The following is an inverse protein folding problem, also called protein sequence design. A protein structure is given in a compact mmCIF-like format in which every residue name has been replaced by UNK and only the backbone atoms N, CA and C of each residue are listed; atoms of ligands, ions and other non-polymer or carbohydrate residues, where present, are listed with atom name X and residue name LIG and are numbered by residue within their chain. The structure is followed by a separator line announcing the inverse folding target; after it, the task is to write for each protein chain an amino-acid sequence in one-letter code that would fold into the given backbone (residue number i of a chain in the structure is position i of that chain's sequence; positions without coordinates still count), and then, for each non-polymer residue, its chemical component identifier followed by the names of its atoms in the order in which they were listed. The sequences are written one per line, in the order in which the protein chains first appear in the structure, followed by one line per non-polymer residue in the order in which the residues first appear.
data_IF_163332316623
#
_entry.id   IF_163332316623
#
_cell.length_a   1.000
_cell.length_b   1.000
_cell.length_c   1.000
_cell.angle_alpha   90.00
_cell.angle_beta   90.00
_cell.angle_gamma   90.00
#
_symmetry.space_group_name_H-M   'P 1'
#
loop_
_entity.id
_entity.type
_entity.pdbx_description
1 polymer ?
#
# COMPACT_ATOMS: atom_id res chain seq x y z
N UNK A 1 -12.13 5.78 28.06
CA UNK A 1 -11.45 4.44 27.60
C UNK A 1 -10.15 4.88 26.28
N UNK A 2 -9.28 4.08 26.59
CA UNK A 2 -8.11 4.28 25.35
C UNK A 2 -8.61 4.74 23.82
N UNK A 3 -8.15 5.54 23.44
CA UNK A 3 -8.82 5.40 21.85
C UNK A 3 -8.17 4.30 21.12
N UNK A 4 -9.14 4.17 19.99
CA UNK A 4 -8.49 2.62 19.32
C UNK A 4 -7.82 3.40 17.87
N UNK A 5 -7.30 3.17 17.03
CA UNK A 5 -6.48 3.74 15.96
C UNK A 5 -6.64 2.67 15.26
N UNK A 6 -6.35 3.43 13.82
CA UNK A 6 -6.48 2.09 12.59
C UNK A 6 -5.33 1.54 12.61
N UNK A 7 -4.36 2.23 12.72
CA UNK A 7 -2.61 1.90 12.69
C UNK A 7 -2.04 2.43 13.23
N UNK A 8 -1.40 1.70 14.46
CA UNK A 8 -0.19 2.67 14.99
C UNK A 8 1.01 2.06 14.82
N UNK A 9 2.14 2.44 15.15
CA UNK A 9 3.48 2.00 15.36
C UNK A 9 3.40 0.57 16.34
N UNK A 10 3.93 -0.10 16.35
CA UNK A 10 4.02 -0.86 17.43
C UNK A 10 5.70 -1.59 17.53
N UNK A 11 5.98 -1.24 18.78
CA UNK A 11 7.97 -1.64 18.88
C UNK A 11 7.46 -3.36 19.35
N UNK A 12 9.05 -3.78 18.64
CA UNK A 12 9.13 -5.19 19.26
C UNK A 12 10.09 -5.15 20.69
N UNK A 13 10.64 -4.19 21.28
CA UNK A 13 12.01 -3.96 21.65
C UNK A 13 13.33 -3.75 21.59
N UNK A 14 13.42 -4.47 20.34
CA UNK A 14 14.96 -4.72 19.62
C UNK A 14 15.16 -3.29 18.47
N UNK A 15 14.32 -2.61 18.60
CA UNK A 15 15.03 -1.04 17.68
C UNK A 15 15.98 0.01 18.48
N UNK A 16 15.83 -0.42 19.71
CA UNK A 16 16.64 0.48 20.53
C UNK A 16 18.08 0.30 20.69
N UNK A 17 18.36 -1.15 20.34
CA UNK A 17 19.88 -2.03 20.26
C UNK A 17 20.06 -1.32 19.11
N UNK A 18 19.71 -1.20 17.76
CA UNK A 18 20.03 -1.04 16.60
C UNK A 18 20.20 0.33 16.58
N UNK A 19 19.40 1.15 17.02
CA UNK A 19 19.41 2.71 16.85
C UNK A 19 20.31 3.01 18.49
N UNK A 20 21.01 2.59 19.34
CA UNK A 20 22.33 2.55 19.69
C UNK A 20 23.37 2.12 19.61
N UNK A 21 23.31 1.31 18.87
CA UNK A 21 24.70 0.64 18.22
C UNK A 21 25.15 1.62 16.94
N UNK A 22 24.33 2.33 16.22
CA UNK A 22 24.64 3.53 14.70
C UNK A 22 25.25 5.05 16.01
N UNK A 23 24.98 5.02 17.40
CA UNK A 23 25.46 6.29 18.08
C UNK A 23 27.05 5.29 18.63
N UNK A 24 26.88 4.94 19.10
CA UNK A 24 28.22 3.71 19.92
C UNK A 24 29.06 3.86 18.52
N UNK A 25 28.64 3.51 17.10
CA UNK A 25 29.71 3.95 16.22
C UNK A 25 30.00 4.84 15.58
N UNK A 26 28.78 6.03 15.80
CA UNK A 26 29.46 7.03 15.21
C UNK A 26 28.66 7.11 13.65
N UNK A 27 27.77 6.09 13.39
CA UNK A 27 26.88 6.05 12.23
C UNK A 27 25.97 6.66 12.19
N UNK A 28 25.68 8.19 12.26
CA UNK A 28 24.27 8.75 12.08
C UNK A 28 24.65 9.60 11.16
N UNK A 29 24.50 9.12 9.94
CA UNK A 29 23.95 8.98 8.59
C UNK A 29 23.50 8.52 8.12
N UNK A 30 23.22 8.75 6.38
CA UNK A 30 22.40 8.30 5.45
C UNK A 30 22.95 7.35 4.35
N UNK A 31 23.82 6.51 5.43
CA UNK A 31 24.54 4.98 4.93
C UNK A 31 24.92 4.37 6.13
N UNK A 32 25.13 3.64 5.96
CA UNK A 32 26.12 2.44 7.62
C UNK A 32 25.37 0.90 7.45
N UNK A 33 26.32 0.34 8.27
CA UNK A 33 25.67 -1.26 8.48
C UNK A 33 23.78 -1.40 9.16
N UNK A 34 23.39 -0.92 9.72
CA UNK A 34 21.79 -0.75 9.79
C UNK A 34 21.04 -0.44 7.74
N UNK A 35 21.60 -0.09 7.57
CA UNK A 35 21.26 0.33 6.11
C UNK A 35 21.40 -0.69 5.00
N UNK A 36 22.34 -1.10 5.34
CA UNK A 36 23.02 -2.56 4.27
C UNK A 36 22.11 -3.82 4.81
N UNK A 37 21.95 -4.12 5.89
CA UNK A 37 21.47 -5.21 6.71
C UNK A 37 20.06 -5.22 6.41
N UNK A 38 19.37 -4.05 6.91
CA UNK A 38 18.28 -3.96 6.46
C UNK A 38 17.63 -3.86 4.97
N UNK A 39 18.67 -3.88 3.93
CA UNK A 39 18.19 -4.00 2.52
C UNK A 39 18.54 -5.53 2.17
N UNK A 40 19.13 -6.26 2.66
CA UNK A 40 19.50 -7.62 3.20
C UNK A 40 18.60 -8.44 3.96
N UNK A 41 17.54 -8.00 4.77
CA UNK A 41 16.52 -8.66 5.41
C UNK A 41 15.63 -8.36 4.66
N UNK A 42 15.22 -7.32 4.33
CA UNK A 42 13.98 -7.34 3.05
C UNK A 42 14.21 -7.65 1.92
N UNK A 43 14.80 -7.83 1.45
CA UNK A 43 15.49 -9.04 0.11
C UNK A 43 15.17 -10.24 0.42
N UNK A 44 15.58 -10.28 1.43
CA UNK A 44 15.66 -12.02 1.95
C UNK A 44 14.39 -12.42 2.48
N UNK A 45 13.33 -11.27 2.92
CA UNK A 45 11.96 -11.60 3.27
C UNK A 45 11.29 -12.08 1.11
N UNK A 46 11.58 -10.58 0.68
CA UNK A 46 11.11 -10.92 -0.82
C UNK A 46 10.74 -12.41 -1.63
N UNK A 47 12.43 -12.89 -1.08
CA UNK A 47 12.64 -14.12 -1.72
C UNK A 47 11.94 -15.70 -0.47
N UNK A 48 11.30 -14.80 0.05
CA UNK A 48 10.63 -16.38 1.72
C UNK A 48 9.47 -16.84 0.91
N UNK A 49 9.46 -18.27 1.49
CA UNK A 49 7.86 -18.85 1.29
C UNK A 49 7.19 -18.08 2.62
N UNK A 50 5.88 -18.44 2.43
CA UNK A 50 5.38 -18.18 3.72
C UNK A 50 5.49 -18.65 4.63
N UNK A 51 5.24 -17.74 5.92
CA UNK A 51 5.72 -18.14 7.05
C UNK A 51 4.21 -19.18 7.67
N UNK A 52 5.13 -20.15 8.63
CA UNK A 52 3.63 -20.92 9.30
C UNK A 52 3.25 -20.13 10.80
N UNK A 53 3.32 -18.70 11.29
CA UNK A 53 2.62 -18.85 12.52
C UNK A 53 1.31 -19.00 12.71
N UNK A 54 1.26 -19.78 13.81
CA UNK A 54 -0.21 -20.18 14.16
C UNK A 54 -0.25 -19.37 15.48
N UNK A 55 -1.44 -18.34 15.58
CA UNK A 55 -1.88 -17.39 16.87
C UNK A 55 -2.63 -18.34 17.39
N UNK A 56 -3.66 -19.43 16.72
CA UNK A 56 -4.68 -19.34 17.84
C UNK A 56 -4.08 -21.51 18.31
N UNK A 57 -4.46 -21.95 19.08
CA UNK A 57 -4.24 -22.99 19.43
C UNK A 57 -5.52 -23.90 18.72
N UNK A 58 -6.38 -23.17 17.61
CA UNK A 58 -6.90 -23.59 16.35
C UNK A 58 -6.42 -23.75 15.64
N UNK A 59 -6.27 -24.67 15.00
CA UNK A 59 -5.67 -24.92 13.64
C UNK A 59 -5.97 -23.92 12.38
N UNK A 60 -5.37 -23.02 11.85
CA UNK A 60 -5.53 -22.84 10.72
C UNK A 60 -5.28 -23.54 9.82
N UNK A 61 -6.21 -23.97 8.62
CA UNK A 61 -6.61 -24.53 7.54
C UNK A 61 -4.74 -25.17 7.34
N UNK A 62 -3.96 -25.86 7.47
CA UNK A 62 -3.06 -26.38 7.07
C UNK A 62 -2.76 -25.80 5.30
N UNK A 63 -1.68 -24.90 5.14
CA UNK A 63 -1.29 -24.67 3.60
C UNK A 63 -2.24 -25.74 2.42
N UNK A 64 -2.98 -24.46 2.04
CA UNK A 64 -3.56 -24.90 0.65
C UNK A 64 -3.08 -25.83 -0.02
N UNK A 65 -2.77 -27.35 -0.38
CA UNK A 65 -2.19 -27.85 -1.27
C UNK A 65 -2.30 -27.59 -2.54
N UNK A 66 -1.10 -27.54 -2.60
CA UNK A 66 -1.37 -26.76 -4.50
C UNK A 66 -1.63 -27.93 -5.52
N UNK A 67 -3.04 -27.70 -5.84
CA UNK A 67 -3.80 -28.88 -6.42
C UNK A 67 -2.96 -28.72 -8.06
N UNK A 68 -2.02 -28.79 -8.36
CA UNK A 68 -1.34 -28.73 -9.63
C UNK A 68 -0.37 -29.90 -9.12
N UNK A 69 -0.55 -31.55 -10.10
CA UNK A 69 -0.13 -32.77 -10.17
C UNK A 69 1.49 -32.49 -10.01
N UNK A 70 1.88 -30.98 -10.96
CA UNK A 70 3.14 -30.74 -11.29
C UNK A 70 3.57 -29.09 -11.18
N UNK A 71 4.07 -29.13 -9.33
CA UNK A 71 4.25 -27.67 -8.98
C UNK A 71 5.48 -27.03 -9.60
N UNK A 72 6.34 -27.74 -10.49
CA UNK A 72 7.24 -27.10 -11.18
C UNK A 72 6.89 -26.71 -12.47
N UNK A 73 6.37 -26.81 -13.22
CA UNK A 73 5.82 -26.38 -14.60
C UNK A 73 4.68 -24.86 -14.73
N UNK A 74 4.63 -24.67 -13.23
CA UNK A 74 3.96 -23.18 -13.83
C UNK A 74 5.13 -22.00 -13.10
N UNK A 75 6.01 -22.12 -12.78
CA UNK A 75 6.55 -21.02 -12.03
C UNK A 75 8.36 -21.28 -11.76
N UNK A 76 8.71 -22.34 -12.90
CA UNK A 76 10.13 -22.28 -12.77
C UNK A 76 11.19 -21.16 -13.14
N UNK A 77 10.74 -20.43 -14.17
CA UNK A 77 11.58 -18.96 -14.93
C UNK A 77 11.10 -17.81 -13.84
N UNK A 78 9.96 -17.46 -13.43
CA UNK A 78 9.78 -16.56 -12.28
C UNK A 78 10.24 -16.61 -11.06
N UNK A 79 10.71 -17.81 -10.09
CA UNK A 79 11.63 -17.87 -9.07
C UNK A 79 12.91 -17.60 -9.46
N UNK A 80 13.58 -17.72 -10.31
CA UNK A 80 15.30 -17.46 -11.04
C UNK A 80 15.03 -15.86 -11.20
N UNK A 81 14.24 -15.31 -11.36
CA UNK A 81 13.99 -13.77 -11.25
C UNK A 81 14.43 -13.35 -9.91
N UNK A 82 13.88 -13.71 -9.10
CA UNK A 82 13.40 -13.60 -7.86
C UNK A 82 15.47 -13.87 -7.52
N UNK A 83 15.91 -14.80 -7.33
CA UNK A 83 17.00 -14.33 -7.15
C UNK A 83 18.17 -13.30 -7.46
N UNK A 84 18.01 -12.41 -8.31
CA UNK A 84 18.43 -11.32 -9.07
C UNK A 84 17.84 -10.10 -8.30
N UNK A 85 16.56 -10.02 -7.84
CA UNK A 85 16.33 -9.06 -7.08
C UNK A 85 16.71 -8.13 -6.14
N UNK A 86 17.06 -7.23 -6.08
CA UNK A 86 18.30 -6.07 -5.19
C UNK A 86 17.05 -5.29 -4.49
N UNK A 87 17.37 -4.66 -3.12
CA UNK A 87 16.68 -4.00 -2.11
C UNK A 87 17.68 -2.84 -2.15
N UNK A 88 16.78 -1.47 -2.00
CA UNK A 88 17.25 0.14 -2.11
C UNK A 88 16.41 0.69 -0.94
N UNK A 89 17.20 0.87 0.30
CA UNK A 89 15.96 1.49 1.19
C UNK A 89 16.12 3.09 0.75
N UNK A 90 14.95 3.67 1.37
CA UNK A 90 14.89 4.79 1.16
C UNK A 90 14.10 6.18 1.72
N UNK A 91 14.00 7.11 1.59
CA UNK A 91 13.29 7.90 2.76
C UNK A 91 11.63 7.99 2.75
N UNK A 92 11.37 7.16 1.73
CA UNK A 92 10.08 6.99 1.39
C UNK A 92 9.38 6.15 0.32
N UNK A 93 8.26 5.41 0.53
CA UNK A 93 7.31 4.86 -0.60
C UNK A 93 7.25 5.91 -1.90
N UNK A 94 7.13 7.30 -1.43
CA UNK A 94 6.82 7.92 -2.65
C UNK A 94 8.12 8.41 -3.44
N UNK A 95 9.42 8.20 -2.69
CA UNK A 95 10.88 8.98 -3.38
C UNK A 95 11.17 7.49 -4.33
N UNK A 96 10.78 6.30 -3.46
CA UNK A 96 10.66 5.07 -4.56
C UNK A 96 10.07 5.14 -5.73
N UNK A 97 9.01 5.37 -5.66
CA UNK A 97 8.58 5.14 -6.96
C UNK A 97 8.94 6.41 -7.92
N UNK A 98 9.36 7.75 -7.80
CA UNK A 98 10.03 8.57 -8.51
C UNK A 98 11.03 7.86 -9.06
N UNK A 99 11.88 7.26 -8.08
CA UNK A 99 13.35 6.69 -8.94
C UNK A 99 13.18 5.78 -9.31
N UNK A 100 12.28 4.78 -9.10
CA UNK A 100 11.37 3.47 -10.24
C UNK A 100 11.49 4.58 -11.84
N UNK A 101 10.59 5.43 -11.71
CA UNK A 101 9.61 6.46 -13.03
C UNK A 101 10.97 6.43 -13.40
N UNK A 102 12.35 7.39 -13.21
CA UNK A 102 13.31 7.95 -13.68
C UNK A 102 14.15 6.84 -14.32
N UNK A 103 14.51 5.90 -13.67
CA UNK A 103 15.07 4.97 -14.32
C UNK A 103 14.51 4.13 -15.28
N UNK A 104 13.19 4.14 -15.55
CA UNK A 104 12.24 3.63 -16.74
C UNK A 104 12.29 4.90 -17.25
N UNK A 105 13.00 6.06 -17.12
CA UNK A 105 13.37 6.89 -18.31
C UNK A 105 11.99 7.54 -18.74
N UNK A 106 11.21 7.63 -18.12
CA UNK A 106 9.88 8.82 -17.64
C UNK A 106 10.20 10.16 -17.68
N UNK A 107 9.66 11.26 -18.43
CA UNK A 107 10.09 12.34 -18.48
C UNK A 107 8.88 13.30 -19.13
N UNK A 108 9.19 14.32 -19.05
CA UNK A 108 8.15 15.52 -19.46
C UNK A 108 7.24 15.22 -20.73
N UNK A 109 6.19 14.97 -20.69
CA UNK A 109 5.27 14.84 -21.86
C UNK A 109 4.57 13.19 -22.10
N UNK A 110 5.53 12.76 -21.15
CA UNK A 110 5.30 11.10 -21.26
C UNK A 110 3.81 10.30 -20.21
N UNK A 111 3.42 9.32 -20.70
CA UNK A 111 2.25 8.97 -19.62
C UNK A 111 2.49 7.72 -18.69
N UNK A 112 1.98 7.74 -17.88
CA UNK A 112 1.75 6.82 -16.97
C UNK A 112 0.56 6.42 -16.68
N UNK A 113 0.18 5.05 -16.71
CA UNK A 113 -1.06 4.10 -16.50
C UNK A 113 -0.95 4.21 -14.86
N UNK A 114 -2.13 4.58 -14.22
CA UNK A 114 -2.37 4.55 -12.88
C UNK A 114 -3.24 3.94 -11.70
N UNK A 115 -3.42 2.77 -11.19
CA UNK A 115 -5.04 2.63 -10.27
C UNK A 115 -5.15 4.05 -9.68
N UNK A 116 -6.58 4.22 -10.12
CA UNK A 116 -7.20 5.50 -9.29
C UNK A 116 -7.40 5.22 -8.15
N UNK A 117 -7.55 3.89 -7.92
CA UNK A 117 -8.55 3.89 -6.04
C UNK A 117 -6.85 3.20 -5.21
N UNK A 118 -6.38 4.65 -4.97
CA UNK A 118 -4.97 4.42 -4.17
C UNK A 118 -4.96 6.02 -3.63
N UNK A 119 -3.67 5.54 -2.83
CA UNK A 119 -2.68 6.72 -1.96
C UNK A 119 -2.31 8.08 -3.04
N UNK A 120 -2.12 8.90 -3.10
CA UNK A 120 -1.69 10.33 -3.75
C UNK A 120 -0.30 9.58 -4.35
N UNK A 121 0.58 9.05 -3.29
CA UNK A 121 2.02 9.17 -3.62
C UNK A 121 1.94 7.52 -4.23
N UNK A 122 0.88 7.19 -5.01
CA UNK A 122 1.76 6.46 -6.48
C UNK A 122 1.54 7.23 -7.70
N UNK A 123 0.67 8.86 -7.74
CA UNK A 123 0.28 9.20 -8.45
C UNK A 123 1.34 10.44 -8.42
N UNK A 124 1.30 10.88 -7.57
CA UNK A 124 2.27 12.62 -7.27
C UNK A 124 3.74 12.30 -8.13
N UNK A 125 4.42 10.99 -8.21
CA UNK A 125 5.68 11.31 -8.61
C UNK A 125 5.79 11.43 -10.22
N UNK A 126 4.66 10.90 -11.23
CA UNK A 126 4.67 11.13 -12.67
C UNK A 126 4.55 12.40 -12.76
N UNK A 127 3.70 13.02 -11.95
CA UNK A 127 3.72 14.88 -12.08
C UNK A 127 5.04 15.72 -11.58
N UNK A 128 5.78 14.96 -10.81
CA UNK A 128 7.34 15.52 -10.34
C UNK A 128 7.43 15.46 -11.91
N UNK A 129 7.24 14.52 -12.89
CA UNK A 129 8.48 14.40 -14.16
C UNK A 129 8.23 15.17 -15.02
N UNK A 130 6.94 15.72 -14.46
CA UNK A 130 6.15 16.61 -15.88
C UNK A 130 5.37 15.57 -17.23
N UNK A 131 5.29 14.08 -16.61
CA UNK A 131 4.38 13.48 -16.89
C UNK A 131 3.27 13.33 -16.62
N UNK A 132 1.90 12.76 -17.63
CA UNK A 132 0.68 12.74 -17.53
C UNK A 132 -0.15 11.33 -16.56
N UNK A 133 -0.15 11.30 -15.28
CA UNK A 133 -0.97 9.61 -14.78
C UNK A 133 -2.24 9.75 -15.76
N UNK A 134 -2.57 8.92 -16.34
CA UNK A 134 -3.86 8.05 -16.99
C UNK A 134 -4.28 6.93 -16.03
N UNK A 135 -5.83 7.15 -15.23
CA UNK A 135 -6.45 6.36 -14.24
C UNK A 135 -7.12 5.70 -14.93
N UNK A 136 -6.79 4.10 -14.36
CA UNK A 136 -7.29 3.30 -14.88
C UNK A 136 -8.57 2.58 -13.22
N UNK A 137 -9.59 2.49 -13.19
CA UNK A 137 -10.63 2.37 -12.45
C UNK A 137 -10.48 1.16 -12.13
N UNK A 138 -11.02 0.50 -10.78
CA UNK A 138 -11.60 -1.07 -9.74
C UNK A 138 -11.52 -1.78 -10.83
N UNK A 139 -11.65 -2.95 -10.78
CA UNK A 139 -12.42 -4.57 -10.30
C UNK A 139 -13.09 -4.69 -9.23
N UNK A 140 -14.21 -5.49 -9.05
CA UNK A 140 -15.15 -5.48 -7.82
C UNK A 140 -14.54 -6.77 -6.90
N UNK A 141 -13.92 -7.38 -7.17
CA UNK A 141 -13.20 -8.44 -6.67
C UNK A 141 -12.07 -8.18 -5.38
N UNK A 142 -11.02 -7.47 -6.04
CA UNK A 142 -10.10 -7.03 -5.28
C UNK A 142 -9.81 -5.60 -4.87
N UNK A 143 -11.10 -4.65 -5.47
CA UNK A 143 -10.65 -3.08 -6.01
C UNK A 143 -9.72 -2.56 -6.04
N UNK A 144 -8.73 -3.67 -7.03
CA UNK A 144 -7.27 -2.58 -7.54
C UNK A 144 -7.76 -2.68 -9.12
N UNK A 145 -6.59 -2.23 -9.34
CA UNK A 145 -6.87 -2.04 -11.18
C UNK A 145 -7.49 -3.02 -12.02
N UNK A 146 -8.55 -2.39 -12.71
CA UNK A 146 -9.17 -3.65 -13.85
C UNK A 146 -8.63 -3.89 -14.95
N UNK A 147 -8.13 -5.32 -14.98
CA UNK A 147 -7.16 -5.78 -15.74
C UNK A 147 -7.91 -5.53 -17.59
N UNK A 148 -9.18 -5.01 -17.74
CA UNK A 148 -10.36 -5.03 -19.00
C UNK A 148 -9.90 -3.34 -19.25
N UNK A 149 -10.31 -2.51 -18.03
CA UNK A 149 -10.13 -0.95 -18.13
C UNK A 149 -8.62 -1.01 -18.50
N UNK A 150 -7.36 -1.55 -17.94
CA UNK A 150 -6.03 -1.35 -18.51
C UNK A 150 -6.02 -1.66 -20.01
N UNK A 151 -6.31 -2.88 -20.45
CA UNK A 151 -5.73 -2.85 -21.59
C UNK A 151 -6.78 -2.03 -22.76
N UNK A 152 -7.76 -1.71 -22.53
CA UNK A 152 -8.73 -0.63 -23.28
C UNK A 152 -7.89 0.71 -23.42
N UNK A 153 -7.13 1.31 -21.85
CA UNK A 153 -6.67 2.65 -21.49
C UNK A 153 -5.32 2.68 -22.55
N UNK A 154 -4.95 1.76 -22.75
CA UNK A 154 -3.34 1.16 -23.51
C UNK A 154 -3.70 1.75 -24.99
N UNK A 155 -4.49 0.49 -25.22
CA UNK A 155 -5.25 0.91 -26.90
C UNK A 155 -5.31 2.34 -27.04
N UNK A 156 -6.53 2.76 -26.53
CA UNK A 156 -6.67 4.25 -26.65
C UNK A 156 -5.88 5.14 -26.76
N UNK A 157 -4.96 5.07 -25.58
CA UNK A 157 -4.21 6.51 -25.30
C UNK A 157 -2.94 5.89 -26.51
N UNK A 158 -2.54 4.56 -27.39
CA UNK A 158 -1.58 4.70 -28.16
C UNK A 158 -2.40 4.84 -29.14
N UNK A 159 -3.52 4.44 -29.98
CA UNK A 159 -4.45 5.19 -30.77
C UNK A 159 -4.26 7.06 -31.23
N UNK A 160 -4.56 7.71 -29.76
CA UNK A 160 -4.66 9.07 -29.38
C UNK A 160 -3.45 9.77 -29.82
N UNK A 161 -2.29 9.13 -29.18
CA UNK A 161 -1.29 10.04 -29.16
C UNK A 161 0.15 9.47 -29.89
N UNK A 162 -0.04 8.19 -30.44
CA UNK A 162 0.44 7.88 -31.27
C UNK A 162 1.84 6.75 -30.17
N UNK A 163 1.84 6.58 -29.56
CA UNK A 163 2.95 5.79 -28.51
C UNK A 163 2.14 5.18 -27.04
N UNK A 164 3.39 4.51 -27.09
CA UNK A 164 2.27 3.43 -25.46
C UNK A 164 2.43 4.50 -24.26
N UNK A 165 1.99 4.32 -23.10
CA UNK A 165 2.40 4.56 -21.96
C UNK A 165 3.89 4.11 -21.60
N UNK A 166 4.51 4.35 -20.80
CA UNK A 166 5.94 4.81 -20.47
C UNK A 166 5.61 3.44 -19.08
N UNK A 167 4.92 3.40 -18.11
CA UNK A 167 5.41 2.44 -17.30
C UNK A 167 3.79 1.94 -17.20
N UNK A 168 3.61 1.55 -16.05
CA UNK A 168 1.70 1.02 -15.30
C UNK A 168 2.65 1.04 -13.74
N UNK A 169 1.53 1.71 -12.93
CA UNK A 169 1.32 1.52 -11.36
C UNK A 169 0.73 0.75 -11.26
N UNK A 170 1.05 -0.55 -10.42
CA UNK A 170 0.01 -1.43 -10.28
C UNK A 170 -0.27 -1.10 -8.67
N UNK A 171 -1.21 -1.24 -7.46
CA UNK A 171 -1.42 -0.94 -6.49
C UNK A 171 -2.06 -1.97 -5.48
N UNK A 172 -1.34 -2.15 -4.43
CA UNK A 172 -2.07 -3.35 -3.78
C UNK A 172 -2.71 -2.28 -2.60
N UNK A 173 -3.89 -2.09 -2.82
CA UNK A 173 -4.77 -1.60 -2.29
C UNK A 173 -5.17 -2.17 -0.67
N UNK A 174 -4.91 -1.60 0.76
CA UNK A 174 -5.40 -2.12 1.70
C UNK A 174 -4.54 -3.60 2.36
N UNK A 175 -3.63 -3.74 1.13
CA UNK A 175 -2.82 -4.81 1.32
C UNK A 175 -3.44 -5.86 0.57
N UNK A 176 -4.45 -6.19 -0.33
CA UNK A 176 -5.37 -7.12 -1.25
C UNK A 176 -4.43 -7.31 -2.31
N UNK A 177 -3.92 -8.30 -2.85
CA UNK A 177 -3.48 -8.67 -4.01
C UNK A 177 -3.98 -7.98 -5.15
N UNK A 178 -3.46 -7.34 -6.04
CA UNK A 178 -4.13 -7.19 -7.39
C UNK A 178 -4.57 -8.72 -8.23
N UNK A 179 -5.29 -8.63 -9.38
CA UNK A 179 -5.12 -9.51 -10.49
C UNK A 179 -4.29 -9.50 -11.72
N UNK A 180 -2.78 -9.33 -10.45
CA UNK A 180 -1.24 -9.15 -11.07
C UNK A 180 -0.89 -10.06 -11.97
N UNK A 181 -1.17 -11.17 -12.53
CA UNK A 181 -1.36 -12.28 -13.63
C UNK A 181 -1.75 -11.62 -14.49
N UNK A 182 -2.78 -11.19 -14.71
CA UNK A 182 -3.63 -10.81 -15.61
C UNK A 182 -3.27 -9.57 -16.29
N UNK A 183 -3.16 -8.57 -15.58
CA UNK A 183 -2.47 -7.27 -15.54
C UNK A 183 -0.69 -7.48 -16.29
N UNK A 184 0.31 -8.45 -15.69
CA UNK A 184 1.37 -8.96 -16.29
C UNK A 184 1.34 -9.11 -17.89
N UNK A 185 0.25 -10.11 -17.91
CA UNK A 185 -0.07 -10.80 -19.41
C UNK A 185 -0.87 -9.55 -20.31
N UNK A 186 -1.06 -8.35 -19.86
CA UNK A 186 -1.50 -7.53 -20.41
C UNK A 186 -0.11 -6.00 -20.84
N UNK A 187 0.58 -6.51 -19.90
CA UNK A 187 1.77 -5.27 -19.75
C UNK A 187 3.03 -5.72 -20.59
N UNK A 188 2.88 -7.49 -20.45
CA UNK A 188 3.95 -8.42 -21.75
C UNK A 188 4.00 -7.85 -23.51
N UNK A 189 2.14 -8.27 -23.59
CA UNK A 189 1.63 -8.24 -24.84
C UNK A 189 1.92 -6.69 -25.30
N UNK A 190 2.08 -5.52 -24.87
CA UNK A 190 2.27 -4.20 -25.03
C UNK A 190 4.07 -3.77 -24.70
N UNK A 191 4.48 -4.64 -23.78
CA UNK A 191 5.98 -4.43 -23.33
C UNK A 191 6.17 -2.89 -22.99
N UNK A 192 5.40 -2.83 -21.80
CA UNK A 192 5.06 -1.86 -21.18
C UNK A 192 5.37 -2.68 -19.49
N UNK A 193 6.50 -2.02 -18.56
CA UNK A 193 7.04 -1.90 -17.83
C UNK A 193 6.14 -1.70 -16.58
N UNK A 194 6.19 -2.66 -15.20
CA UNK A 194 5.08 -2.43 -14.54
C UNK A 194 5.95 -2.05 -13.18
N UNK A 195 5.46 -0.78 -12.61
CA UNK A 195 5.65 -0.71 -11.14
C UNK A 195 5.31 -1.03 -9.91
N UNK A 196 4.46 -2.00 -9.05
CA UNK A 196 4.05 -2.41 -8.05
C UNK A 196 4.17 -1.30 -6.70
N UNK A 197 3.13 -0.24 -6.63
CA UNK A 197 3.52 0.17 -5.27
C UNK A 197 2.73 -0.70 -4.18
N UNK A 198 3.58 -1.73 -3.70
CA UNK A 198 3.19 -2.66 -2.25
C UNK A 198 4.04 -1.55 -0.77
N UNK A 199 3.48 -0.57 -1.06
CA UNK A 199 3.84 -0.03 0.34
C UNK A 199 2.38 -0.13 1.13
N UNK A 200 1.11 -0.57 1.16
CA UNK A 200 0.18 -1.71 1.87
C UNK A 200 0.25 -3.02 2.12
N UNK A 201 1.09 -3.93 1.09
CA UNK A 201 1.23 -4.84 0.64
C UNK A 201 2.30 -5.69 1.26
N UNK A 202 3.56 -5.16 2.34
CA UNK A 202 4.20 -5.89 2.67
C UNK A 202 4.03 -7.09 3.57
N UNK A 203 4.38 -7.92 3.13
CA UNK A 203 3.72 -9.67 3.90
C UNK A 203 2.40 -9.97 3.28
N UNK A 204 1.80 -9.82 1.98
CA UNK A 204 0.91 -9.41 0.95
C UNK A 204 1.96 -10.60 0.28
N UNK A 205 0.85 -11.67 -0.54
CA UNK A 205 0.93 -12.66 -1.59
C UNK A 205 0.12 -13.05 -2.67
N UNK A 206 0.40 -13.09 -3.57
CA UNK A 206 -0.21 -14.22 -4.90
C UNK A 206 0.39 -15.12 -4.84
N UNK A 207 -0.37 -16.12 -4.75
CA UNK A 207 0.04 -17.49 -5.72
C UNK A 207 1.57 -17.69 -4.43
N UNK A 208 1.43 -17.84 -3.55
CA UNK A 208 2.89 -17.55 -2.62
C UNK A 208 3.92 -16.98 -2.69
N UNK A 209 3.95 -16.17 -3.88
CA UNK A 209 4.72 -15.20 -4.47
C UNK A 209 4.67 -13.60 -3.21
N UNK A 210 5.47 -13.10 -2.81
CA UNK A 210 5.79 -11.45 -2.23
C UNK A 210 5.04 -10.81 -3.10
N UNK A 211 3.84 -9.98 -2.83
CA UNK A 211 3.92 -8.59 -4.80
C UNK A 211 4.65 -7.60 -3.76
N UNK A 212 5.14 -6.71 -5.05
CA UNK A 212 5.93 -5.74 -4.99
C UNK A 212 7.41 -6.75 -5.98
N UNK A 213 6.97 -8.03 -6.13
CA UNK A 213 8.25 -8.61 -6.61
C UNK A 213 8.27 -9.59 -8.51
N UNK A 214 6.82 -9.35 -8.62
CA UNK A 214 6.40 -9.55 -9.45
C UNK A 214 6.53 -8.86 -11.19
N UNK A 215 6.54 -7.46 -11.00
CA UNK A 215 7.00 -6.25 -11.73
C UNK A 215 8.67 -6.07 -11.84
N UNK A 216 8.53 -4.67 -12.87
CA UNK A 216 10.07 -4.79 -12.88
C UNK A 216 10.60 -3.99 -11.72
N UNK A 217 10.01 -2.93 -10.86
CA UNK A 217 10.34 -2.45 -9.77
C UNK A 217 8.94 -2.68 -8.44
N UNK A 218 9.55 -3.24 -7.21
CA UNK A 218 8.32 -3.16 -6.30
C UNK A 218 8.80 -2.00 -5.63
N UNK A 219 7.74 -1.45 -4.93
CA UNK A 219 7.95 -0.07 -3.34
C UNK A 219 7.49 -0.67 -2.45
N UNK A 220 8.06 -0.35 -1.11
CA UNK A 220 7.64 -0.96 0.05
C UNK A 220 7.54 0.46 0.71
N UNK A 221 6.59 0.77 1.89
CA UNK A 221 6.61 1.91 2.53
C UNK A 221 6.81 1.67 4.52
N UNK A 222 7.62 2.47 5.05
CA UNK A 222 7.29 2.06 6.12
C UNK A 222 7.30 3.48 7.26
N UNK A 223 6.40 4.37 7.05
CA UNK A 223 5.85 5.08 7.24
C UNK A 223 5.07 4.61 8.49
N UNK A 224 5.20 5.17 9.48
CA UNK A 224 4.72 5.12 11.05
C UNK A 224 3.40 4.31 11.21
N UNK A 225 2.40 4.31 10.35
CA UNK A 225 1.21 3.86 10.33
C UNK A 225 1.17 2.56 9.49
N UNK A 226 2.13 1.81 8.53
CA UNK A 226 2.92 0.93 8.15
C UNK A 226 2.40 -0.69 8.52
N UNK A 227 3.08 -1.84 7.87
CA UNK A 227 3.02 -2.80 8.52
C UNK A 227 4.08 -2.68 9.47
N UNK A 228 5.39 -2.14 9.43
CA UNK A 228 6.08 -2.14 10.15
C UNK A 228 6.66 -0.64 10.15
N UNK A 229 7.38 0.46 10.69
CA UNK A 229 7.94 1.24 10.61
C UNK A 229 9.24 1.60 10.83
N UNK A 230 10.06 2.56 10.21
CA UNK A 230 11.40 2.80 10.21
C UNK A 230 10.67 4.35 10.66
N UNK A 231 10.04 4.97 11.69
CA UNK A 231 9.74 6.81 11.58
C UNK A 231 9.03 6.79 10.39
N UNK A 232 10.05 7.10 9.65
CA UNK A 232 9.55 7.55 8.03
C UNK A 232 10.55 6.46 6.96
N UNK A 233 9.83 5.92 5.86
CA UNK A 233 11.08 5.41 5.73
C UNK A 233 10.03 4.50 4.12
N UNK A 234 11.37 3.78 3.12
CA UNK A 234 10.62 2.89 2.10
C UNK A 234 11.67 2.35 1.77
N UNK A 235 11.59 1.34 0.37
CA UNK A 235 12.53 0.40 -0.52
C UNK A 235 11.97 0.36 -1.18
N UNK A 236 12.68 0.43 -2.70
CA UNK A 236 12.60 0.20 -3.61
C UNK A 236 13.28 -1.45 -4.04
N UNK A 237 12.50 -2.18 -4.86
CA UNK A 237 12.38 -3.67 -5.13
C UNK A 237 13.33 -3.57 -6.31
N UNK A 238 14.43 -3.62 -6.59
CA UNK A 238 15.29 -3.70 -8.00
C UNK A 238 14.84 -5.03 -8.72
N UNK A 239 15.06 -4.87 -9.80
CA UNK A 239 15.07 -6.30 -10.76
C UNK A 239 16.24 -6.84 -11.35
N UNK A 240 17.16 -6.28 -10.98
CA UNK A 240 19.13 -6.48 -10.44
C UNK A 240 20.06 -5.58 -9.81
N UNK A 241 21.26 -5.87 -10.05
CA UNK A 241 22.07 -5.04 -9.02
C UNK A 241 22.72 -3.89 -10.24
N UNK A 242 22.09 -4.09 -11.30
CA UNK A 242 22.91 -2.89 -12.38
C UNK A 242 21.53 -1.65 -11.90
N UNK A 243 20.61 -2.08 -11.65
CA UNK A 243 19.44 -1.14 -11.99
C UNK A 243 19.44 -0.57 -10.53
N UNK A 244 19.67 -1.43 -9.32
CA UNK A 244 20.03 -1.32 -7.82
C UNK A 244 21.79 0.29 -8.07
N UNK A 245 22.21 -0.32 -8.71
CA UNK A 245 23.34 0.77 -8.47
C UNK A 245 22.99 2.06 -9.30
N UNK A 246 22.20 2.23 -10.28
CA UNK A 246 21.64 3.63 -10.66
C UNK A 246 20.49 4.01 -9.83
N UNK A 247 19.84 3.21 -8.94
CA UNK A 247 19.19 4.04 -7.91
C UNK A 247 19.74 4.66 -7.02
N UNK A 248 20.68 4.06 -6.68
CA UNK A 248 21.15 4.24 -5.99
C UNK A 248 22.28 5.68 -5.82
N UNK A 249 22.92 5.45 -7.53
CA UNK A 249 23.65 7.11 -8.18
C UNK A 249 22.22 8.16 -7.88
N UNK A 250 21.12 7.79 -8.51
CA UNK A 250 20.10 8.93 -8.23
C UNK A 250 19.76 9.59 -6.66
N UNK A 251 20.01 8.24 -5.77
CA UNK A 251 19.40 8.56 -4.58
C UNK A 251 20.51 9.42 -3.74
N UNK A 252 21.57 9.46 -4.17
CA UNK A 252 22.83 10.17 -3.54
C UNK A 252 23.72 11.39 -4.37
N UNK A 253 22.37 12.15 -5.32
CA UNK A 253 22.53 13.38 -5.53
C UNK A 253 23.38 13.15 -7.31
N UNK A 254 23.49 11.90 -7.64
CA UNK A 254 23.78 11.70 -8.91
C UNK A 254 25.20 12.48 -8.78
N UNK A 255 26.58 12.12 -8.34
CA UNK A 255 27.27 12.54 -7.90
C UNK A 255 28.58 11.35 -8.71
N UNK A 256 29.08 12.24 -9.93
CA UNK A 256 30.19 11.64 -10.33
C UNK A 256 31.73 11.04 -9.28
N UNK A 257 32.33 10.39 -9.76
CA UNK A 257 33.37 9.83 -8.90
C UNK A 257 34.78 10.43 -8.94
N UNK A 258 34.51 11.60 -8.54
CA UNK A 258 35.89 12.70 -8.91
C UNK A 258 36.07 12.94 -7.54
N UNK A 259 37.64 13.19 -7.48
CA UNK A 259 37.81 14.03 -6.18
C UNK A 259 37.07 15.41 -6.00
N UNK A 260 36.91 16.04 -6.59
CA UNK A 260 35.80 16.76 -6.61
C UNK A 260 34.05 16.56 -6.92
N UNK A 261 33.42 17.24 -6.42
CA UNK A 261 31.97 17.60 -7.03
C UNK A 261 31.48 17.77 -8.34
N UNK A 262 31.07 16.64 -8.99
CA UNK A 262 30.83 16.48 -10.48
C UNK A 262 29.53 16.16 -10.50
N UNK A 263 28.30 16.99 -11.08
CA UNK A 263 27.33 16.34 -11.47
C UNK A 263 26.71 16.32 -13.20
N UNK A 264 26.53 15.45 -13.84
CA UNK A 264 26.39 15.36 -15.15
C UNK A 264 24.30 14.84 -15.27
N UNK A 265 24.10 14.71 -14.43
CA UNK A 265 22.38 14.41 -14.48
C UNK A 265 22.14 15.04 -12.76
N UNK A 266 20.70 15.07 -12.90
CA UNK A 266 20.08 15.99 -11.81
C UNK A 266 19.50 14.15 -10.56
N UNK A 267 20.57 14.51 -9.52
CA UNK A 267 20.11 13.49 -8.61
C UNK A 267 19.11 13.88 -6.95
N UNK A 268 19.18 13.12 -6.00
CA UNK A 268 18.21 13.48 -5.08
C UNK A 268 18.43 13.12 -4.02
N UNK A 269 18.21 13.45 -2.59
CA UNK A 269 19.01 12.86 -1.25
C UNK A 269 17.77 12.18 -0.89
N UNK A 270 18.15 11.21 -1.17
CA UNK A 270 16.65 9.84 -0.59
C UNK A 270 16.94 9.01 -0.39
N UNK A 271 18.18 8.90 0.24
CA UNK A 271 18.86 7.65 1.03
C UNK A 271 18.04 7.70 2.50
N UNK A 272 17.55 6.93 2.82
CA UNK A 272 17.51 6.15 4.36
C UNK A 272 18.42 6.05 5.19
N UNK A 273 18.35 6.98 6.35
CA UNK A 273 18.85 7.36 7.36
C UNK A 273 19.60 5.33 8.25
N UNK A 274 20.66 5.81 8.59
CA UNK A 274 20.81 4.13 9.14
C UNK A 274 20.44 4.25 10.61
N UNK A 275 19.87 5.25 11.78
CA UNK A 275 19.20 5.07 12.70
C UNK A 275 17.75 4.80 12.53
N UNK A 276 17.33 5.44 11.48
CA UNK A 276 16.18 4.56 10.85
C UNK A 276 15.74 3.50 10.47
N UNK A 277 17.01 2.98 9.66
CA UNK A 277 17.60 1.56 9.56
C UNK A 277 17.49 0.84 10.46
N UNK A 278 18.19 1.09 11.42
CA UNK A 278 17.77 0.57 12.73
C UNK A 278 16.66 0.14 13.53
N UNK A 279 15.92 1.10 13.14
CA UNK A 279 14.44 1.18 13.80
C UNK A 279 13.73 -0.44 12.95
N UNK A 280 14.28 -0.27 11.57
CA UNK A 280 13.38 -1.59 10.42
C UNK A 280 14.02 -2.52 10.88
N UNK A 281 15.05 -2.73 11.22
CA UNK A 281 16.24 -4.02 11.46
C UNK A 281 15.05 -4.52 13.25
N UNK A 282 14.76 -3.44 13.56
CA UNK A 282 13.94 -4.46 15.01
C UNK A 282 12.58 -4.77 14.87
N UNK A 283 12.07 -3.95 13.86
CA UNK A 283 10.38 -4.03 13.20
C UNK A 283 10.84 -5.23 12.64
N UNK A 284 11.80 -5.61 11.56
CA UNK A 284 11.85 -6.95 10.87
C UNK A 284 12.24 -8.65 11.35
N UNK A 285 12.18 -8.42 13.25
CA UNK A 285 12.12 -9.20 14.18
C UNK A 285 10.90 -9.52 14.32
N UNK A 286 9.92 -8.82 14.18
CA UNK A 286 8.51 -9.30 14.98
C UNK A 286 7.16 -8.98 13.22
N UNK A 287 8.30 -8.59 12.13
CA UNK A 287 7.14 -8.57 10.80
C UNK A 287 6.76 -9.70 10.68
N UNK A 288 6.35 -11.15 10.15
CA UNK A 288 5.38 -12.16 10.76
C UNK A 288 4.45 -12.16 11.70
N UNK A 289 5.08 -11.75 13.19
CA UNK A 289 3.90 -11.76 14.01
C UNK A 289 3.27 -10.60 13.89
N UNK A 290 3.53 -9.46 13.21
CA UNK A 290 2.40 -8.41 12.85
C UNK A 290 1.25 -9.04 11.74
N UNK A 291 1.87 -9.74 10.83
CA UNK A 291 0.97 -10.19 9.69
C UNK A 291 0.56 -10.98 10.34
N UNK A 292 0.51 -12.18 10.85
CA UNK A 292 -0.51 -13.08 11.54
C UNK A 292 -1.82 -12.81 12.53
N UNK A 293 -1.36 -11.10 12.96
CA UNK A 293 -2.39 -10.37 14.05
C UNK A 293 -3.00 -10.03 12.91
N UNK A 294 -2.77 -8.89 12.03
CA UNK A 294 -3.69 -8.15 11.00
C UNK A 294 -4.49 -9.17 10.60
N UNK A 295 -3.88 -10.46 10.00
CA UNK A 295 -5.41 -11.70 9.57
C UNK A 295 -5.93 -11.91 10.62
N UNK A 296 -5.44 -11.91 12.01
CA UNK A 296 -6.30 -12.61 12.93
C UNK A 296 -7.63 -11.56 13.28
N UNK A 297 -6.81 -10.27 13.29
CA UNK A 297 -7.97 -9.38 13.09
C UNK A 297 -9.62 -8.91 12.16
N UNK A 298 -8.50 -9.53 11.00
CA UNK A 298 -9.35 -9.88 10.07
C UNK A 298 -10.59 -11.04 9.76
N UNK A 299 -9.92 -11.54 10.30
CA UNK A 299 -11.04 -13.10 11.07
C UNK A 299 -12.08 -12.76 11.63
N UNK A 300 -11.47 -12.18 12.87
CA UNK A 300 -12.85 -11.64 13.87
C UNK A 300 -13.37 -10.74 13.01
N UNK A 301 -13.42 -9.62 12.43
CA UNK A 301 -14.40 -8.64 11.47
C UNK A 301 -15.03 -9.58 10.55
N UNK A 302 -14.66 -11.27 9.76
CA UNK A 302 -14.99 -11.16 8.68
C UNK A 302 -16.56 -12.59 9.25
N UNK A 303 -16.05 -13.10 10.59
CA UNK A 303 -17.07 -13.69 11.29
C UNK A 303 -17.90 -12.86 12.18
N UNK A 304 -17.53 -11.19 12.52
CA UNK A 304 -18.18 -10.56 13.19
C UNK A 304 -19.42 -9.85 12.03
N UNK A 305 -19.23 -9.95 11.13
CA UNK A 305 -20.04 -9.46 10.24
C UNK A 305 -20.97 -9.93 9.03
N UNK A 306 -20.38 -11.32 9.32
CA UNK A 306 -20.79 -12.99 8.24
C UNK A 306 -22.77 -12.48 8.86
N UNK A 307 -22.97 -12.13 9.02
CA UNK A 307 -24.84 -12.16 9.43
C UNK A 307 -25.34 -10.53 9.66
N UNK A 308 -24.34 -9.98 9.33
CA UNK A 308 -25.08 -8.38 9.66
C UNK A 308 -25.67 -7.89 8.03
N UNK A 309 -26.96 -7.57 8.15
CA UNK A 309 -27.76 -7.38 6.81
C UNK A 309 -27.30 -6.26 6.18
N UNK A 310 -26.54 -5.67 5.22
CA UNK A 310 -26.39 -4.46 4.65
C UNK A 310 -24.94 -4.24 4.95
N UNK A 311 -23.79 -4.60 5.57
CA UNK A 311 -22.61 -4.84 5.92
C UNK A 311 -21.72 -5.92 5.34
N UNK A 312 -21.07 -5.55 4.14
CA UNK A 312 -20.11 -6.46 3.62
C UNK A 312 -18.24 -6.42 4.06
N UNK A 313 -17.86 -7.36 4.72
CA UNK A 313 -16.42 -7.35 4.82
C UNK A 313 -15.47 -7.38 3.61
N UNK A 314 -14.75 -6.85 3.11
CA UNK A 314 -13.60 -7.15 1.96
C UNK A 314 -12.75 -7.96 2.78
N UNK A 315 -13.25 -9.22 2.18
CA UNK A 315 -12.05 -10.17 2.12
C UNK A 315 -11.01 -10.94 0.93
N UNK A 316 -10.55 -11.64 0.81
CA UNK A 316 -9.37 -12.85 -0.27
C UNK A 316 -10.30 -12.87 -1.03
N UNK A 317 -10.75 -13.04 -2.07
CA UNK A 317 -11.54 -13.47 -2.93
C UNK A 317 -11.58 -14.55 -4.07
N UNK A 318 -10.21 -15.42 -3.67
CA UNK A 318 -10.30 -16.54 -3.84
C UNK A 318 -8.61 -17.04 -3.23
N UNK A 319 -8.28 -18.48 -3.78
CA UNK A 319 -7.36 -18.85 -2.71
C UNK A 319 -5.66 -18.25 -3.63
N UNK A 320 -5.51 -17.94 -4.18
CA UNK A 320 -4.22 -17.26 -4.70
C UNK A 320 -3.68 -16.30 -4.20
N UNK A 321 -5.05 -15.19 -3.19
CA UNK A 321 -4.98 -14.46 -3.08
C UNK A 321 -4.44 -14.18 -1.29
N UNK A 322 -3.23 -13.67 -0.43
CA UNK A 322 -3.26 -13.97 0.92
C UNK A 322 -2.76 -12.64 1.33
N UNK A 323 -3.57 -11.61 1.23
CA UNK A 323 -3.71 -10.32 2.20
C UNK A 323 -3.53 -10.62 3.33
N UNK A 324 -2.36 -9.22 3.64
CA UNK A 324 -1.94 -8.96 4.87
C UNK A 324 -3.28 -8.04 5.76
N UNK A 325 -4.41 -7.96 5.29
CA UNK A 325 -5.04 -7.23 6.01
C UNK A 325 -4.68 -5.96 6.81
N UNK A 326 -3.78 -4.90 5.99
CA UNK A 326 -3.20 -3.86 6.56
C UNK A 326 -4.01 -2.99 7.28
N UNK A 327 -5.14 -2.82 6.32
CA UNK A 327 -6.57 -2.19 6.77
C UNK A 327 -7.49 -3.14 6.52
N UNK A 328 -8.22 -3.25 7.92
CA UNK A 328 -9.59 -4.11 7.33
C UNK A 328 -10.60 -3.35 6.84
N UNK A 329 -11.50 -3.02 5.68
CA UNK A 329 -12.18 -2.76 5.42
C UNK A 329 -14.10 -3.22 5.18
N UNK A 330 -14.87 -2.17 5.48
CA UNK A 330 -15.95 -2.88 5.27
C UNK A 330 -16.79 -1.94 4.06
N UNK A 331 -18.17 -2.40 3.44
CA UNK A 331 -19.22 -0.96 2.93
C UNK A 331 -20.49 -1.49 3.68
N UNK A 332 -20.82 -0.25 3.56
CA UNK A 332 -22.68 0.00 4.25
C UNK A 332 -23.04 0.10 3.09
N UNK A 333 -23.87 -0.66 2.97
CA UNK A 333 -24.92 -0.73 1.97
C UNK A 333 -25.84 0.77 1.93
N UNK A 334 -26.50 1.74 1.44
CA UNK A 334 -27.24 2.55 0.83
C UNK A 334 -28.42 2.44 1.49
N UNK A 335 -29.30 1.50 2.19
CA UNK A 335 -30.69 1.35 2.73
C UNK A 335 -30.15 1.13 4.19
N UNK A 336 -29.21 0.92 4.51
CA UNK A 336 -28.55 0.67 6.29
C UNK A 336 -28.75 1.75 6.70
N UNK A 337 -29.71 1.80 7.57
CA UNK A 337 -30.23 3.29 8.48
C UNK A 337 -29.34 3.24 9.76
N UNK A 338 -28.29 4.38 10.02
CA UNK A 338 -27.53 4.98 11.08
C UNK A 338 -28.15 5.39 12.17
N UNK A 339 -27.97 5.33 13.25
CA UNK A 339 -27.92 6.71 14.20
C UNK A 339 -27.41 8.00 13.78
N UNK A 340 -28.37 9.10 14.18
CA UNK A 340 -27.96 10.42 13.71
C UNK A 340 -27.66 10.27 11.86
N UNK A 341 -28.54 9.95 11.76
CA UNK A 341 -27.70 9.66 9.87
C UNK A 341 -28.57 11.23 9.53
N UNK A 342 -29.53 11.99 9.78
CA UNK A 342 -30.31 12.94 9.37
C UNK A 342 -29.54 14.47 9.97
N UNK A 343 -28.62 13.81 10.68
CA UNK A 343 -27.73 15.20 11.41
C UNK A 343 -26.25 15.90 10.54
N UNK A 344 -27.12 16.80 10.23
CA UNK A 344 -25.58 17.65 9.59
C UNK A 344 -24.44 17.48 10.27
N UNK A 345 -23.56 16.84 9.67
CA UNK A 345 -21.98 16.53 10.39
C UNK A 345 -21.29 18.00 9.85
N UNK A 346 -20.14 18.60 10.78
CA UNK A 346 -19.97 19.57 10.29
C UNK A 346 -18.45 18.73 9.50
N UNK A 347 -18.61 19.00 8.40
CA UNK A 347 -17.39 17.90 7.20
C UNK A 347 -15.98 18.70 7.10
N UNK A 348 -15.62 19.89 7.71
CA UNK A 348 -14.43 20.89 7.85
C UNK A 348 -13.77 19.56 9.28
N UNK A 349 -12.45 18.96 8.90
CA UNK A 349 -11.78 18.22 9.89
C UNK A 349 -10.95 19.69 10.19
N UNK A 350 -11.45 20.23 11.26
CA UNK A 350 -11.12 21.64 12.06
C UNK A 350 -9.76 20.83 13.28
N UNK A 351 -8.53 20.97 12.69
CA UNK A 351 -7.32 20.35 13.48
C UNK A 351 -7.02 19.02 13.59
N UNK A 352 -5.39 18.40 13.86
CA UNK A 352 -5.41 17.83 14.22
C UNK A 352 -6.10 16.08 13.45
N UNK A 353 -5.96 15.54 12.83
CA UNK A 353 -6.35 14.32 12.85
C UNK A 353 -5.58 13.31 13.60
N UNK A 354 -5.82 13.31 14.99
CA UNK A 354 -5.05 12.04 15.87
C UNK A 354 -4.75 10.93 15.17
N UNK A 355 -3.85 10.21 15.40
CA UNK A 355 -3.04 8.91 14.34
C UNK A 355 -1.74 9.33 13.80
N UNK A 356 -1.40 8.00 13.25
CA UNK A 356 0.36 8.48 12.12
C UNK A 356 0.43 8.75 11.30
N UNK A 357 -1.50 9.80 10.69
CA UNK A 357 -1.49 10.23 9.73
C UNK A 357 -1.10 11.85 9.91
N UNK A 358 -0.36 12.39 10.96
CA UNK A 358 -0.10 13.77 11.60
C UNK A 358 -0.91 14.94 11.11
N UNK A 359 -0.14 16.07 11.23
CA UNK A 359 -1.41 17.50 11.28
C UNK A 359 -2.30 17.75 9.99
N UNK A 360 -3.24 17.80 9.57
CA UNK A 360 -3.04 17.69 8.21
C UNK A 360 -3.81 19.83 8.25
N UNK A 361 -2.55 20.27 7.06
CA UNK A 361 -2.57 21.53 6.88
C UNK A 361 -4.01 21.77 5.53
N UNK A 362 -5.07 22.54 6.02
CA UNK A 362 -5.67 22.59 4.87
C UNK A 362 -5.44 24.24 4.19
N UNK A 363 -5.53 24.17 2.73
CA UNK A 363 -5.86 25.30 2.06
C UNK A 363 -6.73 26.10 2.40
N UNK A 364 -8.01 25.72 2.72
CA UNK A 364 -9.47 26.08 3.24
C UNK A 364 -10.63 25.78 1.82
N UNK A 365 -9.86 25.17 0.96
CA UNK A 365 -10.54 24.66 -0.36
C UNK A 365 -11.08 23.64 -0.17
N UNK A 366 -12.80 24.15 -0.23
CA UNK A 366 -13.53 22.34 -0.19
C UNK A 366 -14.22 22.35 -1.61
N UNK A 367 -14.25 20.99 -2.02
CA UNK A 367 -14.68 20.46 -3.16
C UNK A 367 -15.60 19.47 -2.34
N UNK A 368 -17.01 19.28 -2.91
CA UNK A 368 -18.16 18.65 -2.19
C UNK A 368 -18.89 17.57 -3.71
N UNK A 369 -18.05 17.79 -5.08
CA UNK A 369 -18.62 16.81 -5.89
C UNK A 369 -18.82 15.31 -6.01
N UNK A 370 -17.82 14.69 -5.30
CA UNK A 370 -18.14 13.36 -4.89
C UNK A 370 -17.86 12.99 -3.39
N UNK A 371 -18.75 12.89 -2.29
CA UNK A 371 -18.75 12.28 -0.84
C UNK A 371 -18.97 11.22 -0.55
N UNK A 372 -18.56 10.70 1.14
CA UNK A 372 -18.95 9.49 1.44
C UNK A 372 -20.80 9.69 1.97
N UNK A 373 -21.49 8.64 1.62
CA UNK A 373 -23.04 8.68 1.72
C UNK A 373 -23.25 9.39 3.31
N UNK A 374 -24.36 9.55 3.63
CA UNK A 374 -24.88 9.58 5.08
C UNK A 374 -24.35 9.02 6.37
N UNK A 375 -24.82 7.76 5.60
CA UNK A 375 -24.85 6.38 6.75
C UNK A 375 -23.48 6.30 6.96
N UNK A 376 -22.80 6.08 6.02
CA UNK A 376 -20.89 5.85 6.22
C UNK A 376 -20.52 7.03 7.30
N UNK A 377 -21.27 8.67 6.77
CA UNK A 377 -20.44 9.26 7.64
C UNK A 377 -20.91 8.76 9.32
N UNK A 378 -22.37 8.91 9.11
CA UNK A 378 -22.81 8.86 10.42
C UNK A 378 -22.48 7.82 11.47
N UNK A 379 -22.15 6.31 10.53
CA UNK A 379 -21.23 5.35 11.29
C UNK A 379 -19.86 5.87 11.93
N UNK A 380 -19.40 6.78 11.06
CA UNK A 380 -17.74 6.98 11.28
C UNK A 380 -17.89 8.14 12.39
N UNK A 381 -18.72 8.67 12.38
CA UNK A 381 -19.30 9.59 13.87
C UNK A 381 -19.60 9.07 15.28
N UNK A 382 -20.25 8.08 14.79
CA UNK A 382 -20.94 7.07 16.02
C UNK A 382 -19.71 6.45 16.79
N UNK A 383 -18.89 6.14 15.92
CA UNK A 383 -17.31 4.82 16.66
C UNK A 383 -16.44 6.21 17.55
N UNK A 384 -16.31 7.52 16.56
CA UNK A 384 -15.69 8.28 17.20
C UNK A 384 -15.76 9.10 18.13
N UNK A 385 -17.04 9.22 18.93
CA UNK A 385 -17.55 9.05 20.11
C UNK A 385 -17.31 8.05 20.96
N UNK A 386 -17.47 7.05 20.49
CA UNK A 386 -17.13 5.76 21.44
C UNK A 386 -15.22 5.74 21.11
N UNK A 387 -15.01 6.94 20.87
CA UNK A 387 -13.07 6.80 20.69
C UNK A 387 -12.29 5.68 20.02
N UNK A 388 -13.65 5.42 18.38
CA UNK A 388 -13.04 4.53 17.59
C UNK A 388 -12.13 5.16 16.18
N UNK A 389 -11.36 5.27 16.31
CA UNK A 389 -10.94 5.66 14.86
C UNK A 389 -11.19 4.86 13.27
N UNK A 390 -12.08 5.70 12.36
CA UNK A 390 -12.35 4.86 11.27
C UNK A 390 -12.26 6.13 10.54
N UNK A 391 -11.78 5.57 8.85
CA UNK A 391 -11.96 6.52 7.95
C UNK A 391 -13.08 6.12 6.67
N UNK A 392 -13.72 7.15 6.25
CA UNK A 392 -14.08 6.49 4.84
C UNK A 392 -12.90 5.98 3.55
N UNK A 393 -12.92 5.20 3.13
CA UNK A 393 -11.76 4.33 2.09
C UNK A 393 -11.68 6.04 1.11
N UNK A 394 -10.12 5.19 0.21
CA UNK A 394 -9.83 6.70 -0.06
C UNK A 394 -11.03 7.31 -1.20
N UNK A 395 -10.93 8.40 -1.82
CA UNK A 395 -11.15 9.03 -2.26
C UNK A 395 -10.81 8.90 -3.96
N UNK A 396 -11.02 8.31 -4.87
CA UNK A 396 -10.28 7.68 -6.18
C UNK A 396 -9.64 9.04 -6.92
N UNK A 397 -8.06 9.01 -7.21
CA UNK A 397 -7.51 9.97 -7.83
C UNK A 397 -7.93 10.55 -8.57
N UNK A 398 -8.74 10.10 -9.62
CA UNK A 398 -9.85 10.70 -11.58
C UNK A 398 -10.57 11.93 -10.52
N UNK A 399 -10.94 11.62 -9.11
CA UNK A 399 -11.99 12.57 -8.42
C UNK A 399 -11.18 13.62 -7.59
N UNK A 400 -10.25 13.77 -7.52
CA UNK A 400 -8.90 14.78 -7.22
C UNK A 400 -9.29 15.52 -8.07
N UNK A 401 -9.35 17.17 -7.26
CA UNK A 401 -8.93 18.59 -8.28
C UNK A 401 -7.87 18.35 -8.91
N UNK A 402 -6.93 18.32 -8.01
CA UNK A 402 -5.81 18.52 -8.65
C UNK A 402 -5.21 17.86 -10.50
N UNK A 403 -6.23 16.41 -10.30
CA UNK A 403 -6.35 15.65 -11.61
C UNK A 403 -7.70 15.67 -12.58
N UNK A 404 -8.21 16.94 -12.64
CA UNK A 404 -9.59 17.00 -13.32
C UNK A 404 -9.24 16.99 -14.52
N UNK A 405 -7.69 16.95 -15.22
CA UNK A 405 -7.47 17.24 -16.68
C UNK A 405 -6.79 15.78 -17.30
N UNK A 406 -6.47 14.76 -16.24
CA UNK A 406 -6.10 13.98 -16.33
C UNK A 406 -7.23 12.77 -17.42
N UNK A 407 -6.63 12.23 -18.11
CA UNK A 407 -7.30 10.99 -18.73
C UNK A 407 -7.45 9.83 -17.54
N UNK A 408 -8.89 9.84 -17.68
CA UNK A 408 -9.75 8.64 -17.22
C UNK A 408 -10.73 7.63 -17.57
N UNK A 409 -10.37 5.89 -17.48
CA UNK A 409 -10.71 5.00 -18.02
C UNK A 409 -11.81 4.29 -16.77
N UNK A 410 -12.67 4.67 -16.50
CA UNK A 410 -14.14 4.65 -15.29
C UNK A 410 -15.08 3.91 -15.45
N UNK A 411 -15.35 2.51 -14.86
CA UNK A 411 -16.44 1.81 -14.70
C UNK A 411 -17.60 2.45 -13.09
N UNK A 412 -17.32 3.20 -12.54
CA UNK A 412 -17.33 3.54 -11.46
C UNK A 412 -17.39 2.74 -9.90
N UNK A 413 -16.89 1.63 -10.38
CA UNK A 413 -16.49 0.72 -9.06
C UNK A 413 -15.83 1.35 -7.95
N UNK A 414 -14.89 2.21 -8.02
CA UNK A 414 -13.99 2.86 -7.24
C UNK A 414 -14.77 4.19 -6.34
N UNK A 415 -15.55 4.52 -7.45
CA UNK A 415 -16.12 5.79 -6.97
C UNK A 415 -17.53 4.83 -5.69
N UNK A 416 -18.19 4.56 -5.93
CA UNK A 416 -19.14 3.67 -5.45
C UNK A 416 -18.34 2.90 -4.05
N UNK A 417 -17.55 2.37 -4.12
CA UNK A 417 -16.03 1.97 -2.96
C UNK A 417 -16.25 3.47 -2.15
N UNK A 418 -15.74 4.02 -2.33
CA UNK A 418 -15.85 5.43 -1.86
C UNK A 418 -16.69 6.11 -1.05
N UNK A 419 -17.94 6.11 -1.62
CA UNK A 419 -19.17 5.84 -1.15
C UNK A 419 -19.66 5.08 0.15
N UNK A 420 -19.30 3.94 0.02
CA UNK A 420 -19.72 2.86 0.78
C UNK A 420 -18.79 2.37 1.58
N UNK A 421 -17.76 2.67 2.00
CA UNK A 421 -16.74 2.09 2.23
C UNK A 421 -16.21 3.19 3.80
N UNK A 422 -16.13 2.03 4.82
CA UNK A 422 -14.95 2.43 6.00
C UNK A 422 -14.04 1.49 6.40
N UNK A 423 -12.66 2.21 6.69
CA UNK A 423 -11.53 1.10 7.08
C UNK A 423 -11.55 1.33 8.79
N UNK A 424 -11.18 0.31 9.40
CA UNK A 424 -11.56 -0.36 10.95
C UNK A 424 -10.33 -0.68 11.32
N UNK A 425 -10.19 -0.33 12.60
CA UNK A 425 -8.81 -0.55 13.29
C UNK A 425 -8.25 -1.85 12.82
N UNK A 426 -7.03 -2.27 12.70
CA UNK A 426 -6.39 -3.31 12.52
C UNK A 426 -4.97 -3.57 12.74
N UNK A 427 -4.36 -2.55 13.57
CA UNK A 427 -2.97 -2.64 13.86
C UNK A 427 -2.67 -3.26 15.08
N UNK A 428 -1.03 -3.93 15.39
CA UNK A 428 -0.88 -4.63 16.57
C UNK A 428 -1.59 -4.15 17.73
N UNK A 429 -1.73 -3.29 17.81
CA UNK A 429 -2.55 -2.83 19.28
C UNK A 429 -4.14 -2.97 19.56
N UNK A 430 -4.66 -3.73 18.31
CA UNK A 430 -6.26 -3.96 18.73
C UNK A 430 -5.83 -4.98 19.21
N UNK A 431 -6.73 -5.99 20.57
CA UNK A 431 -6.89 -6.61 20.91
C UNK A 431 -7.95 -7.18 20.49
N UNK A 432 -8.49 -8.89 20.68
CA UNK A 432 -9.45 -9.30 20.35
C UNK A 432 -10.60 -8.76 21.48
N UNK A 433 -10.63 -8.01 22.43
CA UNK A 433 -11.87 -7.43 23.07
C UNK A 433 -11.92 -6.06 22.21
N UNK A 434 -10.96 -5.55 21.84
CA UNK A 434 -11.22 -4.27 21.04
C UNK A 434 -12.05 -4.60 19.94
N UNK A 435 -11.25 -5.33 19.23
CA UNK A 435 -12.42 -5.98 17.93
C UNK A 435 -13.96 -6.57 18.14
N UNK A 436 -14.19 -7.11 19.31
CA UNK A 436 -15.45 -7.46 19.74
C UNK A 436 -15.99 -6.49 19.37
N UNK A 437 -15.40 -5.03 20.40
CA UNK A 437 -15.99 -4.15 20.67
C UNK A 437 -16.59 -3.29 19.76
N UNK A 438 -15.40 -3.38 18.63
CA UNK A 438 -15.75 -2.67 17.01
C UNK A 438 -17.05 -2.93 16.74
N UNK A 439 -17.06 -4.17 16.35
CA UNK A 439 -18.09 -5.11 15.68
C UNK A 439 -19.64 -4.64 16.64
N UNK A 440 -19.78 -4.91 17.64
CA UNK A 440 -21.08 -4.46 18.61
C UNK A 440 -21.25 -3.04 18.47
N UNK A 441 -20.20 -1.90 18.33
CA UNK A 441 -20.38 -0.37 18.18
C UNK A 441 -21.35 -0.72 17.00
N UNK A 442 -20.43 -0.95 15.76
CA UNK A 442 -21.01 -0.97 14.27
C UNK A 442 -23.07 -1.88 13.86
N UNK A 443 -22.94 -2.92 14.95
CA UNK A 443 -23.91 -3.63 14.91
C UNK A 443 -25.38 -2.54 15.72
N UNK A 444 -24.42 -2.02 16.74
CA UNK A 444 -25.28 -1.11 18.08
C UNK A 444 -25.96 0.17 17.66
N UNK A 445 -24.78 0.94 16.30
CA UNK A 445 -25.27 2.15 15.42
C UNK A 445 -26.17 1.74 14.57
N UNK A 446 -26.55 0.15 13.91
CA UNK A 446 -27.20 0.24 13.04
C UNK A 446 -28.73 0.44 13.61
N UNK A 447 -30.12 0.96 12.86
CA UNK A 447 -31.32 0.94 13.46
C UNK A 447 -31.73 0.07 12.78
N UNK A 448 -32.46 -0.73 13.35
CA UNK A 448 -33.35 -1.45 12.94
C UNK A 448 -34.78 -1.23 12.21
#
# INVERSE_FOLDING_TARGET
MERKYLCLAHMSGNEQKYVQEAFDTNWVVPLGPNVNAFEEELAKFCKSKPSNIDFSNEVYPQSIQAHSDNPDELWNDGYKELENKEVVALCSGTSAIHLALINLGVKAGDEVICQSFTFCASSHPVMYLGATPVFVDSEADTWNMSPELLERAIKDRIEMIGRKPKAIIVVYLYGMPAKIKDIIEIAERYSIPIVEDAAEGLGSRYNEQVVGTFGEYGVMSFNGNKMITTSGGGALICPNKEAKDRIMFFATQAREAFPYYQHEEIGYNYRLSNVCAGIGRGQMTVLDEHIAHHRHIAKLYKEGFSNVEGITFHDNPNELSDSNFWLNTITIEKDVKVIDQDKAYNKAVAGAVGGAAGVVHSTGKVHTDCEPNTNVEAMRVALDKLGIESRPLWKPMHLQPVYRNSPAYINGISEELFKTGLCLPSGPMISDEDARFIIKSIKDAIVK
#
